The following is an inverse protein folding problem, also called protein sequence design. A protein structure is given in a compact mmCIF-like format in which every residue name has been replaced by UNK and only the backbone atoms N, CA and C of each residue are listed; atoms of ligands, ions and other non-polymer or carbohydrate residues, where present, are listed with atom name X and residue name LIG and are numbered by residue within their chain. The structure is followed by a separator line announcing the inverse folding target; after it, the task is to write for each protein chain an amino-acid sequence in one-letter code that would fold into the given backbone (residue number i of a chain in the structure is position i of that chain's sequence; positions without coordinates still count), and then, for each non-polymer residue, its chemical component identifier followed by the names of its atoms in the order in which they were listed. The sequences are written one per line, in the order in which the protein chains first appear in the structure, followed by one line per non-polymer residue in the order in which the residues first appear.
data_IF_867935812795
#
_entry.id   IF_867935812795
#
_cell.length_a   1.000
_cell.length_b   1.000
_cell.length_c   1.000
_cell.angle_alpha   90.00
_cell.angle_beta   90.00
_cell.angle_gamma   90.00
#
_symmetry.space_group_name_H-M   'P 1'
#
loop_
_entity.id
_entity.type
_entity.pdbx_description
1 polymer ?
#
# COMPACT_ATOMS: atom_id res chain seq x y z
N UNK A 1 25.57 -5.84 19.98
CA UNK A 1 24.03 -5.59 19.66
C UNK A 1 24.03 -4.44 20.92
N UNK A 2 24.27 -4.56 21.94
CA UNK A 2 24.29 -3.16 22.96
C UNK A 2 25.01 -1.80 22.56
N UNK A 3 26.21 -2.27 21.67
CA UNK A 3 27.45 -0.51 21.02
C UNK A 3 26.36 -0.22 20.38
N UNK A 4 25.06 -0.70 19.44
CA UNK A 4 24.25 -0.13 18.59
C UNK A 4 23.12 0.02 18.79
N UNK A 5 22.75 0.20 20.59
CA UNK A 5 21.82 0.89 21.58
C UNK A 5 20.61 -0.49 21.49
N UNK A 6 20.90 -1.13 20.86
CA UNK A 6 20.08 -2.46 21.23
C UNK A 6 19.57 -3.30 22.76
N UNK A 7 18.43 -2.35 23.40
CA UNK A 7 18.45 -3.41 24.94
C UNK A 7 18.62 -4.50 25.28
N UNK A 8 19.44 -4.66 26.48
CA UNK A 8 20.15 -6.46 26.50
C UNK A 8 18.76 -7.15 26.35
N UNK A 9 17.62 -6.86 27.16
CA UNK A 9 16.62 -7.93 26.94
C UNK A 9 15.60 -7.85 25.67
N UNK A 10 16.20 -7.47 24.57
CA UNK A 10 15.60 -7.44 23.56
C UNK A 10 16.37 -8.53 22.66
N UNK A 11 17.47 -9.71 22.79
CA UNK A 11 18.36 -10.11 22.59
C UNK A 11 19.21 -11.05 23.45
N UNK A 12 19.15 -12.85 22.40
CA UNK A 12 20.18 -13.59 23.25
C UNK A 12 20.75 -14.40 22.91
N UNK A 13 21.46 -15.14 23.30
CA UNK A 13 22.21 -16.28 22.43
C UNK A 13 21.55 -17.35 22.51
N UNK A 14 20.97 -18.31 21.22
CA UNK A 14 19.60 -19.32 21.55
C UNK A 14 21.19 -20.29 20.75
N UNK A 15 21.57 -21.28 21.35
CA UNK A 15 22.13 -22.56 20.56
C UNK A 15 21.08 -23.55 19.54
N UNK A 16 19.87 -23.48 20.60
CA UNK A 16 19.15 -24.45 19.67
C UNK A 16 18.52 -23.92 18.15
N UNK A 17 18.79 -22.36 17.96
CA UNK A 17 18.30 -22.33 16.78
C UNK A 17 19.15 -23.05 15.42
N UNK A 18 18.48 -23.90 14.69
CA UNK A 18 18.83 -25.11 13.66
C UNK A 18 17.90 -23.83 12.19
N UNK A 19 19.18 -23.98 11.53
CA UNK A 19 18.26 -22.95 10.15
C UNK A 19 18.85 -23.96 9.28
N UNK A 20 17.56 -24.43 8.27
CA UNK A 20 17.68 -25.41 7.31
C UNK A 20 18.34 -25.18 6.05
N UNK A 21 19.22 -24.39 5.71
CA UNK A 21 19.91 -24.09 4.55
C UNK A 21 21.72 -24.21 4.50
N UNK A 22 21.86 -25.05 4.09
CA UNK A 22 23.67 -25.77 4.08
C UNK A 22 24.32 -24.67 3.97
N UNK A 23 24.07 -23.25 3.41
CA UNK A 23 25.09 -22.33 3.03
C UNK A 23 25.52 -21.78 4.10
N UNK A 24 25.27 -21.06 5.44
CA UNK A 24 25.56 -20.67 6.47
C UNK A 24 26.75 -21.16 7.28
N UNK A 25 27.60 -20.41 7.29
CA UNK A 25 29.02 -20.99 7.74
C UNK A 25 29.41 -20.18 9.07
N UNK A 26 28.42 -19.02 9.86
CA UNK A 26 28.61 -18.85 10.67
C UNK A 26 27.22 -18.51 11.45
N UNK A 27 27.00 -17.22 11.65
CA UNK A 27 26.18 -16.42 12.77
C UNK A 27 24.88 -16.96 11.88
N UNK A 28 24.12 -17.50 12.59
CA UNK A 28 22.34 -17.11 12.05
C UNK A 28 21.92 -16.07 13.17
N UNK A 29 20.59 -16.33 12.72
CA UNK A 29 19.54 -15.41 13.65
C UNK A 29 18.16 -15.50 13.17
N UNK A 30 17.30 -15.19 14.15
CA UNK A 30 16.25 -15.18 14.21
C UNK A 30 15.77 -13.90 14.86
N UNK A 31 14.34 -13.46 14.47
CA UNK A 31 13.82 -12.25 15.15
C UNK A 31 11.89 -12.81 15.22
N UNK A 32 11.50 -13.02 16.62
CA UNK A 32 10.69 -13.00 17.08
C UNK A 32 9.94 -11.47 17.74
N UNK A 33 8.40 -11.74 17.63
CA UNK A 33 7.74 -10.78 18.29
C UNK A 33 7.51 -11.14 19.65
N UNK A 34 7.98 -9.68 20.74
CA UNK A 34 8.16 -10.33 22.12
C UNK A 34 6.85 -10.69 22.40
N UNK A 35 5.52 -9.79 22.31
CA UNK A 35 4.49 -9.56 22.55
C UNK A 35 3.59 -11.06 21.77
N UNK A 36 4.39 -11.62 20.62
CA UNK A 36 3.31 -12.71 20.12
C UNK A 36 4.44 -14.04 20.00
N UNK A 37 4.85 -14.17 20.93
CA UNK A 37 6.06 -15.46 20.76
C UNK A 37 5.38 -16.76 19.58
N UNK A 38 4.46 -17.15 19.48
CA UNK A 38 3.68 -17.75 19.27
C UNK A 38 3.34 -18.08 17.46
N UNK A 39 3.61 -16.73 16.92
CA UNK A 39 3.66 -16.53 15.38
C UNK A 39 4.80 -16.88 15.16
N UNK A 40 5.82 -17.07 15.64
CA UNK A 40 7.51 -17.72 15.33
C UNK A 40 8.44 -16.10 14.92
N UNK A 41 9.02 -16.85 14.48
CA UNK A 41 10.41 -16.15 13.57
C UNK A 41 9.42 -14.91 12.39
N UNK A 42 9.57 -13.87 12.39
CA UNK A 42 9.36 -12.51 11.41
C UNK A 42 10.50 -12.32 10.47
N UNK A 43 11.56 -12.76 11.16
CA UNK A 43 13.20 -11.70 9.95
C UNK A 43 13.92 -13.14 10.58
N UNK A 44 14.85 -13.58 9.46
CA UNK A 44 15.49 -14.56 10.24
C UNK A 44 16.99 -14.05 9.06
N UNK A 45 18.12 -14.76 8.99
CA UNK A 45 19.17 -14.53 8.23
C UNK A 45 20.32 -15.42 9.03
N UNK A 46 21.59 -15.36 8.26
CA UNK A 46 22.90 -15.55 8.61
C UNK A 46 24.28 -15.33 7.79
N UNK A 47 25.82 -15.41 8.26
CA UNK A 47 26.61 -14.90 7.71
C UNK A 47 26.61 -16.33 6.69
N UNK A 48 27.25 -16.09 5.47
CA UNK A 48 27.43 -17.01 4.77
C UNK A 48 29.13 -17.02 3.87
N UNK A 49 30.27 -17.45 3.77
CA UNK A 49 31.43 -17.27 3.25
C UNK A 49 31.52 -18.05 2.39
N UNK A 50 30.68 -19.24 1.62
CA UNK A 50 31.07 -19.63 0.21
C UNK A 50 29.90 -19.74 -0.61
N UNK A 51 29.23 -19.37 -0.02
CA UNK A 51 27.59 -19.04 -1.84
C UNK A 51 28.16 -18.64 -2.87
N UNK A 52 29.03 -17.56 -2.95
CA UNK A 52 29.53 -16.82 -4.38
C UNK A 52 30.56 -17.52 -5.42
N UNK A 53 31.11 -19.19 -4.13
CA UNK A 53 31.83 -19.57 -5.21
C UNK A 53 31.14 -20.36 -5.98
N UNK A 54 29.99 -20.42 -5.88
CA UNK A 54 29.20 -21.13 -7.07
C UNK A 54 29.05 -20.32 -8.43
N UNK A 55 29.62 -19.07 -8.27
CA UNK A 55 28.91 -18.31 -9.69
C UNK A 55 30.45 -17.55 -9.99
N UNK A 56 31.34 -17.44 -9.21
CA UNK A 56 32.78 -16.54 -9.15
C UNK A 56 33.85 -17.18 -8.32
N UNK A 57 35.46 -17.23 -8.75
CA UNK A 57 36.12 -17.78 -8.32
C UNK A 57 36.88 -16.88 -6.98
N UNK A 58 35.78 -15.66 -6.61
CA UNK A 58 36.35 -15.08 -5.39
C UNK A 58 35.62 -14.87 -4.61
N UNK A 59 36.52 -15.38 -2.93
CA UNK A 59 35.89 -15.28 -1.64
C UNK A 59 35.29 -14.01 -1.82
N UNK A 60 33.73 -14.34 -1.52
CA UNK A 60 32.98 -13.07 -0.92
C UNK A 60 31.78 -13.58 0.08
N UNK A 61 32.57 -12.99 1.37
CA UNK A 61 31.55 -13.33 2.73
C UNK A 61 30.53 -12.48 2.42
N UNK A 62 29.11 -12.88 3.27
CA UNK A 62 28.30 -12.31 3.07
C UNK A 62 27.38 -12.73 4.37
N UNK A 63 26.39 -11.81 4.13
CA UNK A 63 25.58 -11.62 5.28
C UNK A 63 23.86 -11.23 4.45
N UNK A 64 22.97 -12.64 4.70
CA UNK A 64 21.61 -12.09 4.56
C UNK A 64 20.89 -11.74 5.85
N UNK A 65 19.24 -11.07 5.08
CA UNK A 65 18.54 -11.10 5.76
C UNK A 65 17.29 -11.25 5.14
N UNK A 66 15.79 -12.31 5.81
CA UNK A 66 14.42 -11.94 5.15
C UNK A 66 13.56 -12.01 6.22
N UNK A 67 12.60 -11.14 5.61
CA UNK A 67 11.32 -10.52 6.43
C UNK A 67 10.75 -11.12 5.65
N UNK A 68 9.72 -11.59 6.51
CA UNK A 68 8.71 -12.66 6.65
C UNK A 68 7.21 -11.45 6.27
N UNK A 69 7.45 -10.61 5.35
CA UNK A 69 6.36 -9.47 5.49
C UNK A 69 5.08 -9.94 5.05
N UNK A 70 4.41 -10.93 4.75
CA UNK A 70 2.86 -11.13 4.85
C UNK A 70 2.88 -11.40 6.44
N UNK A 71 3.70 -12.50 6.78
CA UNK A 71 3.40 -12.88 7.99
C UNK A 71 3.22 -11.73 9.51
N UNK A 72 4.42 -10.83 9.00
CA UNK A 72 4.47 -9.42 10.01
C UNK A 72 3.01 -8.47 9.76
N UNK A 73 2.97 -8.42 8.33
CA UNK A 73 1.45 -7.52 7.89
C UNK A 73 -0.10 -8.65 8.39
N UNK A 74 -0.08 -9.59 8.75
CA UNK A 74 -1.05 -10.07 9.04
C UNK A 74 -0.89 -10.25 10.39
N UNK A 75 0.02 -10.10 11.15
CA UNK A 75 0.01 -9.54 13.07
C UNK A 75 -0.86 -8.41 12.76
N UNK A 76 0.18 -7.26 12.34
CA UNK A 76 0.30 -6.18 12.90
C UNK A 76 -1.26 -5.93 12.66
N UNK A 77 -1.72 -6.66 11.82
CA UNK A 77 -3.08 -5.99 11.61
C UNK A 77 -4.72 -6.54 12.36
N UNK A 78 -4.14 -7.78 12.74
CA UNK A 78 -4.87 -9.09 13.98
C UNK A 78 -5.00 -8.21 15.43
N UNK A 79 -3.78 -7.33 15.35
CA UNK A 79 -3.51 -6.80 17.00
C UNK A 79 -4.35 -5.56 16.45
N UNK A 80 -4.59 -5.26 15.59
CA UNK A 80 -4.95 -3.37 15.26
C UNK A 80 -3.88 -2.24 14.88
N UNK A 81 -2.64 -2.72 15.35
CA UNK A 81 -1.59 -1.46 14.81
C UNK A 81 -1.73 -0.89 13.18
N UNK A 82 -2.27 -1.60 12.24
CA UNK A 82 -2.58 -0.88 11.09
C UNK A 82 -3.74 -0.09 11.25
N UNK A 83 -4.99 -0.66 11.53
CA UNK A 83 -6.23 -0.27 11.36
C UNK A 83 -6.34 1.06 11.20
N UNK A 84 -5.81 2.04 11.77
CA UNK A 84 -6.24 3.66 12.00
C UNK A 84 -5.01 4.29 11.18
N UNK A 85 -4.23 3.77 10.31
CA UNK A 85 -2.81 4.72 9.38
C UNK A 85 -3.13 3.96 8.41
N UNK A 86 -3.47 2.81 8.17
CA UNK A 86 -4.02 2.40 6.16
C UNK A 86 -4.98 2.61 5.47
N UNK A 87 -4.58 3.62 4.64
CA UNK A 87 -5.20 3.64 3.34
C UNK A 87 -5.70 2.40 3.02
N UNK A 88 -6.60 2.67 2.90
CA UNK A 88 -7.30 0.98 2.45
C UNK A 88 -7.54 1.20 0.54
N UNK A 89 -8.19 1.99 0.03
CA UNK A 89 -8.14 1.88 -0.51
C UNK A 89 -7.38 2.44 -1.53
N UNK A 90 -7.07 1.87 -2.82
CA UNK A 90 -6.28 1.53 -3.70
C UNK A 90 -5.61 2.55 -4.76
N UNK A 91 -6.83 3.41 -4.47
CA UNK A 91 -6.72 4.80 -4.82
C UNK A 91 -7.07 6.03 -4.30
N UNK A 92 -7.18 7.48 -4.75
CA UNK A 92 -8.07 8.33 -4.24
C UNK A 92 -9.45 8.81 -5.25
N UNK A 93 -8.95 8.67 -6.27
CA UNK A 93 -10.09 8.13 -6.81
C UNK A 93 -10.51 7.40 -8.72
N UNK A 94 -11.70 6.80 -8.59
CA UNK A 94 -11.93 5.88 -9.85
C UNK A 94 -12.92 6.66 -10.88
N UNK A 95 -12.00 6.69 -12.17
CA UNK A 95 -13.07 6.82 -13.24
C UNK A 95 -13.66 6.24 -13.64
N UNK A 96 -14.90 6.58 -14.21
CA UNK A 96 -15.92 5.65 -14.89
C UNK A 96 -16.04 6.23 -16.15
N UNK A 97 -15.25 5.68 -17.21
CA UNK A 97 -16.20 5.59 -18.59
C UNK A 97 -17.55 5.53 -18.92
N UNK A 98 -18.32 6.71 -19.03
CA UNK A 98 -19.44 5.81 -19.30
C UNK A 98 -19.61 6.16 -21.05
N UNK A 99 -18.75 6.46 -22.09
CA UNK A 99 -18.94 5.83 -23.41
C UNK A 99 -17.40 4.57 -23.31
N UNK A 100 -17.73 4.09 -24.81
CA UNK A 100 -16.54 3.56 -25.52
C UNK A 100 -15.53 4.07 -25.69
N UNK A 101 -15.31 5.20 -26.11
CA UNK A 101 -14.34 6.17 -26.17
C UNK A 101 -13.28 6.23 -24.71
N UNK A 102 -12.30 5.64 -24.91
CA UNK A 102 -11.06 5.24 -23.17
C UNK A 102 -10.03 7.11 -23.78
N UNK A 103 -9.88 7.39 -24.84
CA UNK A 103 -9.04 8.65 -24.84
C UNK A 103 -9.30 9.94 -23.65
N UNK A 104 -10.69 10.61 -23.68
CA UNK A 104 -11.04 11.58 -22.58
C UNK A 104 -10.67 10.73 -21.27
N UNK A 105 -11.29 9.68 -20.66
CA UNK A 105 -10.72 9.10 -19.73
C UNK A 105 -9.33 8.94 -18.97
N UNK A 106 -8.82 8.42 -20.35
CA UNK A 106 -6.86 8.46 -20.40
C UNK A 106 -6.28 9.69 -19.83
N UNK A 107 -6.45 10.54 -20.28
CA UNK A 107 -6.34 12.04 -20.63
C UNK A 107 -6.70 12.99 -19.15
N UNK A 108 -7.62 12.64 -18.27
CA UNK A 108 -8.46 13.09 -17.08
C UNK A 108 -7.72 12.36 -16.26
N UNK A 109 -7.24 11.25 -16.36
CA UNK A 109 -6.71 10.09 -15.19
C UNK A 109 -4.85 10.58 -15.22
N UNK A 110 -4.21 10.75 -16.89
CA UNK A 110 -3.07 11.34 -16.46
C UNK A 110 -2.93 13.04 -15.89
N UNK A 111 -4.15 13.75 -16.18
CA UNK A 111 -3.73 14.95 -15.32
C UNK A 111 -4.32 14.85 -13.94
N UNK A 112 -4.92 13.83 -13.51
CA UNK A 112 -4.97 13.86 -12.04
C UNK A 112 -3.63 13.20 -11.24
N UNK A 113 -3.15 12.11 -12.13
CA UNK A 113 -1.93 12.06 -11.91
C UNK A 113 -0.69 12.61 -11.71
N UNK A 114 -0.70 13.36 -12.61
CA UNK A 114 0.55 14.55 -12.36
C UNK A 114 0.01 16.10 -11.47
N UNK A 115 -1.36 15.51 -10.75
CA UNK A 115 -1.45 16.84 -9.77
C UNK A 115 -1.39 15.50 -9.13
N UNK A 116 -0.75 14.75 -8.85
CA UNK A 116 -0.52 13.97 -7.21
C UNK A 116 -1.73 13.09 -6.88
N UNK A 117 -3.03 13.05 -7.47
CA UNK A 117 -3.79 12.14 -7.06
C UNK A 117 -3.42 10.96 -7.64
N UNK A 118 -3.67 10.05 -6.59
CA UNK A 118 -3.92 8.54 -7.35
C UNK A 118 -5.07 8.10 -7.53
N UNK A 119 -5.36 7.95 -8.54
CA UNK A 119 -6.38 7.59 -9.93
C UNK A 119 -6.52 6.39 -10.51
N UNK A 120 -7.50 5.88 -10.29
CA UNK A 120 -7.70 4.57 -10.75
C UNK A 120 -8.69 4.79 -12.15
N UNK A 121 -8.58 3.83 -13.56
CA UNK A 121 -9.58 3.95 -14.24
C UNK A 121 -9.90 2.94 -14.33
N UNK A 122 -11.67 2.83 -14.61
CA UNK A 122 -12.36 1.68 -14.28
C UNK A 122 -12.75 1.06 -15.93
N UNK A 123 -11.63 -0.05 -16.44
CA UNK A 123 -11.66 -0.18 -18.26
C UNK A 123 -12.97 -1.32 -18.23
N UNK A 124 -13.42 -2.03 -17.58
CA UNK A 124 -14.27 -3.33 -17.73
C UNK A 124 -15.62 -2.64 -18.14
N UNK A 125 -16.27 -2.58 -19.34
CA UNK A 125 -17.58 -2.46 -19.96
C UNK A 125 -18.92 -3.26 -18.94
N UNK A 126 -18.93 -3.32 -17.66
CA UNK A 126 -19.80 -3.76 -17.22
C UNK A 126 -21.54 -2.47 -16.74
N UNK A 127 -22.57 -2.44 -16.44
CA UNK A 127 -23.21 -2.03 -16.32
C UNK A 127 -23.17 -1.15 -14.67
N UNK A 128 -23.76 -0.12 -14.58
CA UNK A 128 -23.21 1.47 -13.80
C UNK A 128 -23.26 0.49 -12.56
N UNK A 129 -24.25 0.24 -11.94
CA UNK A 129 -24.32 -0.32 -10.38
C UNK A 129 -22.96 -1.05 -9.95
N UNK A 130 -22.23 -2.03 -11.12
CA UNK A 130 -21.27 -2.87 -10.82
C UNK A 130 -20.12 -1.57 -11.14
N UNK A 131 -19.78 -0.79 -11.55
CA UNK A 131 -19.01 0.07 -11.46
C UNK A 131 -18.67 0.91 -10.35
N UNK A 132 -20.06 1.56 -9.65
CA UNK A 132 -19.89 2.09 -8.63
C UNK A 132 -19.44 0.93 -7.43
N UNK A 133 -20.44 -0.10 -7.42
CA UNK A 133 -20.44 -1.10 -6.24
C UNK A 133 -18.96 -1.34 -5.94
N UNK A 134 -17.86 -1.22 -7.33
CA UNK A 134 -16.36 -1.36 -7.42
C UNK A 134 -15.71 -0.60 -6.59
N UNK A 135 -16.00 0.77 -7.00
CA UNK A 135 -15.25 1.81 -6.03
C UNK A 135 -15.84 1.91 -4.29
N UNK A 136 -16.86 1.28 -3.70
CA UNK A 136 -17.15 1.35 -2.97
C UNK A 136 -16.92 0.25 -1.77
N UNK A 137 -16.99 -1.20 -2.36
CA UNK A 137 -15.90 -2.09 -1.94
C UNK A 137 -14.61 -1.72 -1.55
N UNK A 138 -13.87 -1.26 -2.67
CA UNK A 138 -12.64 -0.65 -1.99
C UNK A 138 -12.15 0.50 -1.59
N UNK A 139 -13.07 1.06 -1.01
CA UNK A 139 -13.33 2.14 -0.38
C UNK A 139 -12.80 3.60 -1.33
N UNK A 140 -12.75 3.50 -2.40
CA UNK A 140 -12.50 4.57 -2.81
C UNK A 140 -13.53 5.71 -2.80
N UNK A 141 -12.90 6.79 -2.36
CA UNK A 141 -13.40 8.25 -1.62
C UNK A 141 -13.73 9.22 -2.62
N UNK A 142 -13.45 8.89 -3.70
CA UNK A 142 -14.06 9.96 -4.63
C UNK A 142 -14.12 9.25 -6.41
N UNK A 143 -15.28 9.32 -7.15
CA UNK A 143 -15.07 9.10 -8.28
C UNK A 143 -16.07 9.85 -9.29
N UNK A 144 -15.02 9.69 -10.59
CA UNK A 144 -15.39 10.15 -11.73
C UNK A 144 -16.40 10.28 -12.72
N UNK A 145 -17.31 10.92 -12.77
CA UNK A 145 -18.41 10.11 -13.99
C UNK A 145 -17.90 11.21 -15.17
N UNK A 146 -17.75 10.25 -16.58
CA UNK A 146 -17.25 11.15 -17.54
C UNK A 146 -17.73 10.44 -18.96
N UNK A 147 -19.13 10.70 -19.39
CA UNK A 147 -20.15 10.85 -20.20
C UNK A 147 -19.67 11.58 -21.43
N UNK A 148 -20.46 11.06 -22.60
CA UNK A 148 -20.17 12.17 -24.04
C UNK A 148 -20.57 13.96 -23.36
N UNK A 149 -21.65 14.49 -22.38
CA UNK A 149 -21.93 15.56 -21.98
C UNK A 149 -21.08 15.84 -21.44
N UNK A 150 -20.68 15.36 -20.65
CA UNK A 150 -19.07 16.09 -19.34
C UNK A 150 -18.00 16.14 -20.72
N UNK A 151 -17.63 15.32 -21.16
CA UNK A 151 -16.51 15.43 -22.45
C UNK A 151 -17.14 16.64 -23.39
N UNK A 152 -17.90 16.64 -23.94
CA UNK A 152 -18.11 17.63 -24.78
C UNK A 152 -18.29 19.44 -24.12
N UNK A 153 -18.77 19.18 -23.37
CA UNK A 153 -18.80 20.70 -22.16
C UNK A 153 -17.49 21.20 -21.33
N UNK A 154 -16.42 19.83 -21.41
CA UNK A 154 -15.23 19.68 -20.86
C UNK A 154 -15.21 20.29 -19.47
N UNK A 155 -15.65 19.23 -18.91
CA UNK A 155 -16.34 18.88 -17.37
C UNK A 155 -16.19 17.94 -16.93
N UNK A 156 -16.38 17.70 -15.83
CA UNK A 156 -15.78 16.05 -15.10
C UNK A 156 -17.26 16.05 -13.58
N UNK A 157 -17.89 15.37 -13.83
CA UNK A 157 -19.07 14.78 -12.38
C UNK A 157 -17.89 14.21 -11.13
N UNK A 158 -17.60 15.08 -10.82
CA UNK A 158 -17.18 14.74 -8.70
C UNK A 158 -18.01 13.72 -8.05
N UNK A 159 -18.33 12.74 -7.65
CA UNK A 159 -18.55 12.53 -6.61
C UNK A 159 -18.05 11.92 -5.51
N UNK A 160 -18.62 12.79 -4.53
CA UNK A 160 -17.89 12.16 -3.22
C UNK A 160 -18.37 10.84 -2.56
N UNK A 161 -18.35 9.89 -2.73
CA UNK A 161 -18.79 8.61 -1.65
C UNK A 161 -19.24 8.55 -0.82
N UNK A 162 -18.63 9.20 0.40
CA UNK A 162 -19.35 9.29 1.99
C UNK A 162 -20.56 10.42 2.03
N UNK A 163 -20.48 11.52 1.19
CA UNK A 163 -21.67 12.03 1.70
C UNK A 163 -22.36 12.28 0.61
N UNK A 164 -22.48 11.16 -0.71
CA UNK A 164 -23.20 11.16 -1.74
C UNK A 164 -23.13 12.36 -2.59
N UNK A 165 -22.74 13.46 -2.62
CA UNK A 165 -22.58 15.06 -3.24
C UNK A 165 -21.65 14.67 -4.58
N UNK A 166 -22.84 15.20 -5.58
CA UNK A 166 -22.29 15.44 -6.85
C UNK A 166 -21.88 16.68 -7.66
N UNK A 167 -20.91 17.48 -8.10
CA UNK A 167 -20.90 18.67 -8.67
C UNK A 167 -20.43 18.19 -10.09
N UNK A 168 -20.54 18.89 -11.09
CA UNK A 168 -19.91 19.29 -12.73
C UNK A 168 -19.01 20.49 -12.33
N UNK A 169 -17.56 20.27 -12.97
CA UNK A 169 -16.84 21.33 -12.53
C UNK A 169 -15.64 21.13 -13.65
N UNK A 170 -14.96 22.20 -13.85
CA UNK A 170 -13.64 21.70 -14.61
C UNK A 170 -12.81 20.95 -14.19
N UNK A 171 -11.50 20.50 -15.04
CA UNK A 171 -10.76 19.07 -14.62
C UNK A 171 -9.72 19.86 -13.37
N UNK A 172 -9.07 21.29 -13.71
CA UNK A 172 -9.11 22.12 -12.22
C UNK A 172 -9.69 21.53 -10.88
N UNK A 173 -10.90 22.40 -11.05
CA UNK A 173 -11.35 22.70 -9.90
C UNK A 173 -11.87 21.19 -9.07
N UNK A 174 -12.10 20.12 -10.03
CA UNK A 174 -12.01 19.21 -9.69
C UNK A 174 -10.78 18.00 -8.72
N UNK A 175 -9.52 18.32 -9.37
CA UNK A 175 -8.83 18.12 -8.84
C UNK A 175 -8.33 18.95 -7.33
N UNK A 176 -8.28 20.19 -6.96
CA UNK A 176 -8.15 21.50 -5.77
C UNK A 176 -9.47 20.78 -4.77
N UNK A 177 -10.70 20.17 -5.56
CA UNK A 177 -12.03 19.43 -4.58
C UNK A 177 -11.54 18.11 -3.92
N UNK A 178 -11.04 17.34 -4.72
CA UNK A 178 -10.52 15.96 -4.06
C UNK A 178 -9.33 16.30 -3.22
N UNK A 179 -8.37 17.22 -3.68
CA UNK A 179 -7.01 17.03 -2.82
C UNK A 179 -7.75 17.97 -1.28
N UNK A 180 -8.40 19.01 -1.00
CA UNK A 180 -9.46 19.13 0.06
C UNK A 180 -10.12 18.31 0.59
N UNK A 181 -10.82 17.75 -0.04
CA UNK A 181 -11.67 16.58 0.72
C UNK A 181 -10.48 15.29 1.33
N UNK A 182 -9.56 15.15 0.55
CA UNK A 182 -8.43 14.24 0.96
C UNK A 182 -7.69 14.97 2.31
N UNK A 183 -7.57 15.91 2.70
CA UNK A 183 -7.03 16.46 3.32
C UNK A 183 -8.14 16.50 4.56
N UNK A 184 -9.28 16.91 4.50
CA UNK A 184 -10.07 16.88 5.26
C UNK A 184 -10.48 15.49 5.99
N UNK A 185 -10.42 14.57 4.79
CA UNK A 185 -10.53 13.29 5.49
C UNK A 185 -9.57 12.32 6.35
N UNK A 186 -8.38 13.26 6.05
CA UNK A 186 -7.19 12.23 7.07
C UNK A 186 -6.71 13.30 8.05
N UNK A 187 -7.43 14.62 8.56
CA UNK A 187 -7.26 15.32 9.54
C UNK A 187 -8.68 14.86 10.63
N UNK A 188 -9.37 14.29 10.23
CA UNK A 188 -9.98 13.50 11.02
C UNK A 188 -9.53 11.95 11.50
N UNK A 189 -8.23 11.52 11.01
CA UNK A 189 -7.76 10.76 11.47
C UNK A 189 -6.62 10.69 12.33
N UNK A 190 -6.21 11.92 12.65
CA UNK A 190 -5.16 12.13 13.40
C UNK A 190 -5.34 12.55 14.96
N UNK A 191 -6.85 12.26 15.64
CA UNK A 191 -6.96 12.48 16.68
C UNK A 191 -7.34 11.13 17.68
N UNK A 192 -6.23 10.33 18.12
CA UNK A 192 -6.38 9.22 19.16
C UNK A 192 -4.73 8.64 18.91
N UNK A 193 -3.86 10.10 19.89
CA UNK A 193 -2.81 10.05 20.45
C UNK A 193 -3.37 10.17 21.83
N UNK A 194 -3.29 9.16 23.02
CA UNK A 194 -3.05 9.08 24.08
C UNK A 194 -2.72 7.41 24.58
#
# INVERSE_FOLDING_TARGET
MQAFGVPADHFEIDLTIARGLDYYTGTVYETAMLDHPEIGSICSGGRYDNLAEYYTDKQLPGVGISIGLTRLFYVLGEQGYLNDQMNKAPADVLILPMTDDMGAAIKTATALRESGIRTQLYSEQKKFKHKIGYADKLGIPFVIFLGEDEINAGVVAVKDMESGEQVKVSLDEAAKLIHDGLAKKNAGKVICDK
#
